data_IF_063904487269
#
_entry.id   IF_063904487269
#
_cell.length_a   1.000
_cell.length_b   1.000
_cell.length_c   1.000
_cell.angle_alpha   90.00
_cell.angle_beta   90.00
_cell.angle_gamma   90.00
#
_symmetry.space_group_name_H-M   'P 1'
#
loop_
_entity.id
_entity.type
_entity.pdbx_description
1 polymer ?
#
# COMPACT_ATOMS: atom_id res chain seq x y z
N UNK A 1 -17.21 -5.68 -1.94
CA UNK A 1 -16.93 -6.53 -0.89
C UNK A 1 -16.03 -5.70 0.18
N UNK A 2 -16.15 -5.60 1.21
CA UNK A 2 -14.68 -4.43 2.23
C UNK A 2 -14.24 -5.62 3.17
N UNK A 3 -12.85 -6.05 3.60
CA UNK A 3 -12.37 -6.41 4.29
C UNK A 3 -11.28 -6.00 4.61
N UNK A 4 -10.94 -5.89 5.95
CA UNK A 4 -10.09 -5.46 6.89
C UNK A 4 -8.37 -5.85 5.81
N UNK A 5 -7.65 -5.07 5.68
CA UNK A 5 -6.25 -5.11 5.38
C UNK A 5 -5.16 -4.79 6.28
N UNK A 6 -4.09 -5.26 6.67
CA UNK A 6 -2.99 -4.96 7.32
C UNK A 6 -1.79 -4.34 6.60
N UNK A 7 -1.40 -3.02 6.53
CA UNK A 7 -0.03 -2.66 5.35
C UNK A 7 1.09 -2.73 6.52
N UNK A 8 2.07 -3.37 6.01
CA UNK A 8 3.36 -3.06 6.68
C UNK A 8 4.21 -1.91 6.09
N UNK A 9 4.83 -1.40 7.41
CA UNK A 9 5.38 0.16 6.98
C UNK A 9 7.05 -0.59 7.42
N UNK A 10 7.72 -0.52 5.79
CA UNK A 10 8.90 -0.91 5.08
C UNK A 10 10.21 0.13 5.62
N UNK A 11 9.71 1.72 5.00
CA UNK A 11 10.34 2.47 5.42
C UNK A 11 9.07 3.54 5.85
N UNK A 12 9.99 4.49 7.02
CA UNK A 12 9.28 5.88 7.69
C UNK A 12 9.44 7.11 7.56
N UNK A 13 9.80 8.14 7.50
CA UNK A 13 10.16 9.46 8.25
C UNK A 13 9.71 10.51 7.97
N UNK A 14 9.97 11.86 8.92
CA UNK A 14 9.51 13.04 8.29
C UNK A 14 10.92 14.11 8.16
N UNK A 15 10.47 14.46 7.41
CA UNK A 15 11.85 16.20 7.33
C UNK A 15 10.91 16.74 7.19
N UNK A 16 11.53 17.83 7.17
CA UNK A 16 11.20 19.67 6.56
C UNK A 16 11.77 19.47 5.05
N UNK A 17 10.58 19.84 4.20
CA UNK A 17 10.74 20.07 2.88
C UNK A 17 11.60 21.25 2.46
N UNK A 18 12.76 21.02 1.34
CA UNK A 18 13.32 22.77 1.62
C UNK A 18 12.68 23.45 0.81
N UNK A 19 11.71 23.32 -0.09
CA UNK A 19 10.68 23.76 -0.88
C UNK A 19 9.57 24.31 -0.63
N UNK A 20 8.62 23.17 0.65
CA UNK A 20 7.52 23.86 1.06
C UNK A 20 7.59 24.37 2.57
N UNK A 21 8.64 24.45 3.16
CA UNK A 21 9.00 24.67 4.43
C UNK A 21 8.44 24.43 5.19
N UNK A 22 7.85 23.13 5.25
CA UNK A 22 6.85 22.37 5.95
C UNK A 22 7.64 21.09 6.16
N UNK A 23 7.01 20.46 7.39
CA UNK A 23 6.91 18.90 7.78
C UNK A 23 6.24 18.09 6.79
N UNK A 24 6.98 16.79 5.95
CA UNK A 24 6.70 16.43 4.87
C UNK A 24 6.84 14.72 5.82
N UNK A 25 6.11 14.00 5.96
CA UNK A 25 6.12 12.54 6.36
C UNK A 25 6.19 11.73 5.22
N UNK A 26 6.80 10.99 4.95
CA UNK A 26 6.63 9.66 3.75
C UNK A 26 7.07 8.58 4.72
N UNK A 27 6.15 7.53 3.59
CA UNK A 27 7.03 5.68 3.85
C UNK A 27 6.41 5.03 2.77
N UNK A 28 7.12 4.25 2.78
CA UNK A 28 6.93 2.88 1.99
C UNK A 28 5.93 1.98 2.72
N UNK A 29 4.78 1.30 2.07
CA UNK A 29 4.05 0.22 2.70
C UNK A 29 3.61 -1.08 1.87
N UNK A 30 3.83 -2.23 2.79
CA UNK A 30 3.49 -3.18 1.78
C UNK A 30 2.67 -4.50 2.33
N UNK A 31 2.11 -5.19 1.32
CA UNK A 31 1.48 -6.13 1.96
C UNK A 31 0.97 -7.77 0.77
N UNK A 32 0.45 -8.46 1.13
CA UNK A 32 0.00 -9.44 0.19
C UNK A 32 -1.23 -9.56 0.40
N UNK A 33 -2.41 -9.23 -0.78
CA UNK A 33 -4.18 -9.75 -0.58
C UNK A 33 -4.24 -11.15 -1.51
N UNK A 34 -5.31 -11.74 -1.00
CA UNK A 34 -5.88 -12.67 -1.74
C UNK A 34 -7.19 -11.75 -2.48
N UNK A 35 -6.98 -11.94 -3.95
CA UNK A 35 -8.08 -10.54 -4.78
C UNK A 35 -9.20 -11.31 -4.66
N UNK A 36 -9.41 -12.75 -4.75
CA UNK A 36 -10.75 -13.89 -4.75
C UNK A 36 -11.53 -12.98 -3.33
N UNK A 37 -10.91 -12.32 -2.19
CA UNK A 37 -11.83 -12.12 -1.00
C UNK A 37 -12.48 -10.73 -1.46
N UNK A 38 -12.06 -10.33 -2.91
CA UNK A 38 -12.92 -9.17 -3.31
C UNK A 38 -14.26 -9.27 -4.76
N UNK A 39 -14.19 -11.14 -4.70
CA UNK A 39 -14.73 -11.45 -5.43
C UNK A 39 -13.70 -11.49 -6.83
N UNK A 40 -12.63 -11.36 -7.22
CA UNK A 40 -11.77 -11.37 -8.29
C UNK A 40 -11.78 -12.62 -8.26
N UNK A 41 -12.11 -13.41 -8.69
CA UNK A 41 -11.66 -14.95 -9.31
C UNK A 41 -11.14 -14.97 -10.15
N UNK A 42 -11.53 -14.73 -11.19
CA UNK A 42 -11.28 -15.25 -12.68
C UNK A 42 -9.71 -15.41 -13.32
N UNK A 43 -9.54 -16.50 -13.29
CA UNK A 43 -8.13 -16.62 -14.12
C UNK A 43 -8.04 -17.53 -12.95
N UNK A 44 -8.00 -17.82 -11.35
CA UNK A 44 -7.80 -18.59 -10.35
C UNK A 44 -7.29 -20.21 -10.92
N UNK A 45 -8.58 -20.65 -11.24
CA UNK A 45 -8.09 -21.87 -11.93
C UNK A 45 -7.63 -22.38 -13.50
N UNK A 46 -7.16 -21.35 -13.69
CA UNK A 46 -6.51 -21.34 -14.86
C UNK A 46 -4.42 -20.92 -14.64
N UNK A 47 -4.73 -21.00 -13.56
CA UNK A 47 -2.98 -20.86 -12.94
C UNK A 47 -2.62 -19.48 -12.71
N UNK A 48 -3.91 -18.59 -13.36
CA UNK A 48 -3.46 -16.93 -12.22
C UNK A 48 -3.20 -17.04 -11.16
N UNK A 49 -2.21 -16.79 -10.43
CA UNK A 49 -2.09 -16.27 -8.99
C UNK A 49 -3.07 -15.45 -8.41
N UNK A 50 -3.66 -16.13 -7.33
CA UNK A 50 -4.90 -15.06 -6.16
C UNK A 50 -3.79 -14.03 -5.43
N UNK A 51 -2.60 -14.56 -5.04
CA UNK A 51 -2.02 -13.96 -4.29
C UNK A 51 -1.48 -12.20 -5.45
N UNK A 52 -1.99 -11.07 -4.63
CA UNK A 52 -1.50 -9.93 -4.98
C UNK A 52 -0.47 -8.98 -3.99
N UNK A 53 0.75 -8.88 -4.21
CA UNK A 53 1.75 -8.12 -3.71
C UNK A 53 1.39 -6.52 -3.74
N UNK A 54 0.88 -5.70 -2.44
CA UNK A 54 0.53 -4.37 -2.49
C UNK A 54 1.88 -3.55 -2.26
N UNK A 55 2.58 -2.91 -3.27
CA UNK A 55 3.80 -2.27 -2.98
C UNK A 55 2.89 -0.60 -2.78
N UNK A 56 3.33 0.23 -1.87
CA UNK A 56 2.22 1.73 -1.69
C UNK A 56 3.55 2.47 -1.02
N UNK A 57 3.41 3.62 -2.05
CA UNK A 57 4.22 5.29 -1.23
C UNK A 57 3.94 5.96 -1.03
N UNK A 58 3.90 6.51 -0.16
CA UNK A 58 3.29 8.00 0.23
C UNK A 58 3.85 9.24 0.80
N UNK A 59 3.78 9.84 0.32
CA UNK A 59 4.60 11.75 1.14
C UNK A 59 3.13 12.53 1.29
N UNK A 60 3.12 12.89 2.61
CA UNK A 60 1.64 13.96 3.00
C UNK A 60 2.85 15.20 3.32
N UNK A 61 2.41 16.14 3.04
CA UNK A 61 2.52 17.59 4.08
C UNK A 61 1.32 17.42 5.17
N UNK A 62 2.16 18.14 5.93
CA UNK A 62 1.95 18.75 7.04
C UNK A 62 0.63 19.84 6.61
N UNK A 63 -0.86 19.69 7.26
CA UNK A 63 -1.53 20.60 7.05
C UNK A 63 -1.36 22.18 7.56
#
# INVERSE_FOLDING_TARGET
KTVPVVLKATNFNCYDHPMLKREVCGGDFETTILRSQWGMSWGIDFGIPDKVKLLIQVEAVKQ
#
